data_IF_173063832227
#
_entry.id   IF_173063832227
#
_cell.length_a   1.000
_cell.length_b   1.000
_cell.length_c   1.000
_cell.angle_alpha   90.00
_cell.angle_beta   90.00
_cell.angle_gamma   90.00
#
_symmetry.space_group_name_H-M   'P 1'
#
loop_
_entity.id
_entity.type
_entity.pdbx_description
1 polymer ?
#
# COMPACT_ATOMS: atom_id res chain seq x y z
N UNK A 1 16.49 -49.27 11.47
CA UNK A 1 16.26 -48.16 11.61
C UNK A 1 16.03 -47.57 12.99
N UNK A 2 17.30 -47.57 13.84
CA UNK A 2 17.54 -46.89 15.03
C UNK A 2 18.78 -46.40 14.77
N UNK A 3 18.59 -44.71 15.30
CA UNK A 3 19.61 -43.98 15.07
C UNK A 3 19.14 -42.39 15.17
N UNK A 4 17.91 -42.06 15.35
CA UNK A 4 17.36 -40.84 15.09
C UNK A 4 16.49 -39.94 15.93
N UNK A 5 16.98 -40.39 17.28
CA UNK A 5 16.90 -39.47 18.34
C UNK A 5 17.83 -39.24 19.61
N UNK A 6 17.99 -38.66 19.93
CA UNK A 6 19.11 -38.42 21.13
C UNK A 6 20.39 -37.77 20.84
N UNK A 7 20.43 -36.77 20.23
CA UNK A 7 21.58 -35.83 20.67
C UNK A 7 21.54 -34.18 20.12
N UNK A 8 20.59 -33.44 19.82
CA UNK A 8 20.15 -31.64 20.55
C UNK A 8 19.33 -31.98 21.05
N UNK A 9 19.44 -32.19 22.55
CA UNK A 9 18.17 -31.67 23.17
C UNK A 9 18.20 -31.00 24.78
N UNK A 10 20.14 -30.69 24.57
CA UNK A 10 20.60 -30.49 25.97
C UNK A 10 21.50 -29.34 25.79
N UNK A 11 21.96 -28.73 24.69
CA UNK A 11 23.05 -27.50 24.66
C UNK A 11 22.47 -25.95 23.49
N UNK A 12 21.04 -25.83 23.17
CA UNK A 12 21.40 -24.76 22.21
C UNK A 12 20.34 -23.71 22.51
N UNK A 13 21.18 -23.00 22.96
CA UNK A 13 21.18 -21.31 22.81
C UNK A 13 22.02 -20.92 21.32
N UNK A 14 21.45 -21.20 20.16
CA UNK A 14 22.65 -20.11 19.13
C UNK A 14 21.31 -19.55 18.06
N UNK A 15 21.96 -18.40 17.78
CA UNK A 15 21.24 -17.09 16.48
C UNK A 15 21.04 -17.56 15.16
N UNK A 16 21.38 -18.78 14.88
CA UNK A 16 21.78 -19.00 13.64
C UNK A 16 20.34 -19.87 12.87
N UNK A 17 20.77 -19.47 11.65
CA UNK A 17 19.02 -20.05 10.75
C UNK A 17 19.03 -21.69 10.52
N UNK A 18 20.40 -22.30 11.02
CA UNK A 18 20.38 -23.73 10.77
C UNK A 18 20.01 -24.40 11.87
N UNK A 19 19.80 -23.62 12.63
CA UNK A 19 18.90 -24.58 14.47
C UNK A 19 17.36 -24.42 13.99
N UNK A 20 16.96 -22.97 13.54
CA UNK A 20 15.50 -22.67 13.10
C UNK A 20 15.08 -23.66 12.04
N UNK A 21 16.12 -23.94 10.80
CA UNK A 21 15.83 -24.77 9.71
C UNK A 21 15.62 -26.48 10.59
N UNK A 22 16.45 -26.82 11.17
CA UNK A 22 16.61 -28.13 12.60
C UNK A 22 14.70 -28.10 12.58
N UNK A 23 14.36 -27.43 13.08
CA UNK A 23 13.61 -27.06 14.38
C UNK A 23 12.41 -27.12 13.39
N UNK A 24 12.46 -26.78 11.84
CA UNK A 24 10.64 -26.81 11.10
C UNK A 24 10.81 -28.54 10.34
N UNK A 25 12.32 -28.76 10.03
CA UNK A 25 12.27 -29.77 9.37
C UNK A 25 11.74 -31.09 10.39
N UNK A 26 12.31 -31.06 11.78
CA UNK A 26 11.49 -31.82 12.54
C UNK A 26 9.89 -31.25 12.75
N UNK A 27 9.63 -30.87 12.65
CA UNK A 27 8.40 -30.46 12.95
C UNK A 27 7.25 -30.70 11.82
N UNK A 28 7.48 -31.05 10.38
CA UNK A 28 7.45 -31.08 8.95
C UNK A 28 7.50 -32.74 9.17
N UNK A 29 8.79 -33.24 9.35
CA UNK A 29 8.61 -34.66 9.77
C UNK A 29 7.66 -34.86 10.64
N UNK A 30 7.50 -34.66 12.13
CA UNK A 30 6.68 -34.77 12.76
C UNK A 30 4.94 -34.96 12.45
N UNK A 31 4.61 -33.66 11.63
CA UNK A 31 3.47 -33.43 11.26
C UNK A 31 3.10 -34.22 9.89
N UNK A 32 3.92 -35.25 9.39
CA UNK A 32 3.85 -36.07 8.14
C UNK A 32 3.95 -34.92 6.88
N UNK A 33 4.46 -35.75 5.26
CA UNK A 33 4.55 -35.15 4.38
C UNK A 33 2.92 -34.56 3.68
N UNK A 34 2.09 -33.66 3.98
CA UNK A 34 1.72 -32.83 3.45
C UNK A 34 1.97 -32.13 2.40
N UNK A 35 1.28 -32.96 1.11
CA UNK A 35 1.07 -32.63 -0.26
C UNK A 35 1.45 -31.18 -0.40
N UNK A 36 2.72 -30.74 -0.79
CA UNK A 36 2.74 -29.59 -1.56
C UNK A 36 2.47 -30.13 -2.93
N UNK A 37 1.40 -28.82 -3.30
CA UNK A 37 0.89 -28.81 -4.57
C UNK A 37 -0.79 -29.56 -4.20
N UNK A 38 -2.09 -29.34 -4.87
CA UNK A 38 -2.99 -29.35 -4.76
C UNK A 38 -3.32 -30.19 -6.60
N UNK A 39 -2.76 -31.47 -6.00
CA UNK A 39 -3.40 -32.14 -7.28
C UNK A 39 -4.40 -33.37 -6.80
N UNK A 40 -5.44 -33.31 -7.36
CA UNK A 40 -6.64 -34.65 -6.61
C UNK A 40 -6.11 -35.55 -7.30
N UNK A 41 -5.92 -36.32 -5.51
CA UNK A 41 -6.12 -37.58 -5.98
C UNK A 41 -5.13 -38.28 -4.56
N UNK A 42 -4.28 -37.51 -3.65
CA UNK A 42 -3.19 -37.79 -2.74
C UNK A 42 -4.02 -36.72 -1.16
N UNK A 43 -4.20 -37.63 -0.28
CA UNK A 43 -5.05 -37.58 0.91
C UNK A 43 -5.23 -35.91 1.52
N UNK A 44 -6.56 -35.70 1.38
CA UNK A 44 -6.71 -34.18 2.03
C UNK A 44 -6.07 -33.80 3.51
N UNK A 45 -4.92 -34.03 3.98
CA UNK A 45 -4.43 -33.60 4.68
C UNK A 45 -3.53 -32.16 4.81
N UNK A 46 -4.07 -31.36 5.79
CA UNK A 46 -3.45 -29.97 5.45
C UNK A 46 -2.24 -29.48 5.58
N UNK A 47 -2.49 -28.73 4.68
CA UNK A 47 -0.35 -27.91 4.34
C UNK A 47 0.31 -27.92 5.98
N UNK A 48 1.50 -28.48 6.39
CA UNK A 48 1.81 -28.32 7.88
C UNK A 48 2.13 -26.85 7.25
N UNK A 49 2.44 -26.17 6.21
CA UNK A 49 3.18 -24.87 6.38
C UNK A 49 2.13 -23.93 6.84
N UNK A 50 0.74 -24.47 7.45
CA UNK A 50 0.05 -24.01 7.80
C UNK A 50 -0.45 -23.96 9.70
N UNK A 51 0.40 -24.86 9.91
CA UNK A 51 0.07 -25.43 11.32
C UNK A 51 0.65 -24.51 12.05
N UNK A 52 0.00 -23.98 13.06
CA UNK A 52 0.35 -22.95 14.29
C UNK A 52 1.60 -22.84 15.04
N UNK A 53 2.09 -24.17 15.15
CA UNK A 53 3.65 -24.54 15.40
C UNK A 53 4.85 -23.91 14.47
N UNK A 54 4.48 -24.41 13.12
CA UNK A 54 5.89 -23.56 11.93
C UNK A 54 5.26 -22.27 11.28
N UNK A 55 4.60 -22.44 11.95
CA UNK A 55 3.77 -20.41 11.55
C UNK A 55 4.43 -19.63 12.68
N UNK A 56 4.98 -20.35 14.12
CA UNK A 56 5.29 -19.57 15.22
C UNK A 56 7.19 -19.54 15.02
N UNK A 57 7.68 -20.66 14.25
CA UNK A 57 9.13 -20.75 14.06
C UNK A 57 9.06 -19.79 12.93
N UNK A 58 8.28 -19.98 11.81
CA UNK A 58 8.64 -18.69 10.87
C UNK A 58 8.21 -17.12 11.16
N UNK A 59 7.81 -17.36 11.76
CA UNK A 59 7.76 -15.67 12.49
C UNK A 59 9.00 -15.31 13.31
N UNK A 60 10.02 -16.55 14.46
CA UNK A 60 10.61 -16.27 14.83
C UNK A 60 12.01 -16.05 14.19
N UNK A 61 12.15 -16.86 13.51
CA UNK A 61 13.25 -16.96 11.66
C UNK A 61 12.97 -15.39 11.32
N UNK A 62 11.56 -14.90 10.79
CA UNK A 62 11.75 -13.66 10.13
C UNK A 62 11.82 -12.77 11.25
N UNK A 63 11.82 -12.63 12.69
CA UNK A 63 12.03 -11.55 13.48
C UNK A 63 13.56 -11.45 13.41
N UNK A 64 14.06 -12.58 14.00
CA UNK A 64 15.44 -12.81 13.87
C UNK A 64 16.27 -12.15 12.79
N UNK A 65 16.24 -13.11 11.46
CA UNK A 65 16.81 -12.85 10.28
C UNK A 65 16.13 -12.12 9.00
N UNK A 66 15.06 -11.57 9.64
CA UNK A 66 14.33 -10.90 8.15
C UNK A 66 14.94 -9.83 8.12
N UNK A 67 15.55 -9.74 6.68
CA UNK A 67 16.12 -8.60 6.11
C UNK A 67 15.36 -7.60 6.29
N UNK A 68 15.72 -6.15 6.96
CA UNK A 68 15.05 -4.71 7.54
C UNK A 68 14.09 -4.89 5.73
N UNK A 69 12.60 -4.36 5.84
CA UNK A 69 11.83 -4.57 4.25
C UNK A 69 12.52 -2.95 4.04
N UNK A 70 12.96 -3.39 2.74
CA UNK A 70 13.58 -2.28 1.56
C UNK A 70 12.24 -1.43 1.40
N UNK A 71 12.10 -0.63 2.28
CA UNK A 71 11.46 0.60 2.00
C UNK A 71 11.11 1.43 0.86
N UNK A 72 9.80 1.39 0.20
CA UNK A 72 9.90 1.89 -0.82
C UNK A 72 9.91 3.70 -0.55
N UNK A 73 10.27 4.45 -1.82
CA UNK A 73 10.75 5.84 -1.31
C UNK A 73 9.54 6.50 -1.54
N UNK A 74 9.47 7.31 -0.51
CA UNK A 74 8.26 8.38 -0.56
C UNK A 74 8.02 8.80 -2.21
N UNK A 75 6.78 8.81 -2.88
CA UNK A 75 6.30 9.92 -3.57
C UNK A 75 5.82 11.17 -3.05
N UNK A 76 6.06 12.71 -3.15
CA UNK A 76 6.27 13.43 -2.36
C UNK A 76 4.54 14.07 -3.12
N UNK A 77 4.08 15.14 -2.50
CA UNK A 77 3.03 15.94 -3.14
C UNK A 77 3.23 16.87 -3.92
N UNK A 78 4.66 17.32 -3.89
CA UNK A 78 5.35 18.34 -4.40
C UNK A 78 5.97 18.00 -5.44
N UNK A 79 5.79 16.50 -5.76
CA UNK A 79 7.05 15.67 -6.64
C UNK A 79 5.63 15.33 -7.82
N UNK A 80 4.37 15.36 -7.45
CA UNK A 80 3.13 14.56 -7.98
C UNK A 80 2.37 16.20 -8.59
N UNK A 81 3.04 17.34 -8.04
CA UNK A 81 2.54 18.72 -9.10
C UNK A 81 3.55 18.85 -10.10
N UNK A 82 4.62 18.25 -10.29
CA UNK A 82 5.83 18.43 -11.26
C UNK A 82 5.31 17.40 -12.15
N UNK A 83 4.86 16.22 -11.67
CA UNK A 83 4.58 15.18 -12.48
C UNK A 83 3.09 15.92 -13.62
N UNK A 84 2.14 16.13 -12.80
CA UNK A 84 0.93 16.84 -13.71
C UNK A 84 1.25 18.10 -14.44
N UNK A 85 2.13 19.03 -13.90
CA UNK A 85 2.97 20.09 -14.76
C UNK A 85 3.28 19.42 -16.56
N UNK A 86 3.91 18.51 -16.28
CA UNK A 86 4.77 17.93 -17.17
C UNK A 86 3.79 16.91 -17.99
N UNK A 87 2.91 16.09 -17.85
CA UNK A 87 2.16 15.29 -17.64
C UNK A 87 1.28 15.52 -19.38
N UNK A 88 1.00 15.23 -20.54
CA UNK A 88 -0.03 14.85 -21.70
C UNK A 88 -1.09 14.82 -21.59
N UNK A 89 -1.80 15.65 -22.14
CA UNK A 89 -3.31 15.38 -22.26
C UNK A 89 -3.99 13.84 -22.97
N UNK A 90 -2.92 13.01 -22.71
CA UNK A 90 -3.80 11.56 -22.96
C UNK A 90 -4.47 11.01 -22.14
N UNK A 91 -5.50 10.07 -22.50
CA UNK A 91 -6.14 9.11 -21.62
C UNK A 91 -5.58 8.43 -21.09
N UNK A 92 -4.64 8.05 -21.17
CA UNK A 92 -3.59 7.27 -20.29
C UNK A 92 -2.84 8.19 -19.02
N UNK A 93 -2.23 9.67 -19.46
CA UNK A 93 -1.63 10.20 -18.22
C UNK A 93 -2.65 11.31 -17.29
N UNK A 94 -4.18 11.20 -17.95
CA UNK A 94 -5.19 11.61 -17.22
C UNK A 94 -5.06 10.37 -16.44
N UNK A 95 -5.20 9.48 -16.64
CA UNK A 95 -5.50 7.96 -15.85
C UNK A 95 -4.85 8.26 -14.92
N UNK A 96 -3.11 7.56 -14.58
CA UNK A 96 -1.99 8.09 -14.29
C UNK A 96 -1.72 9.27 -13.69
N UNK A 97 -2.12 10.32 -13.36
CA UNK A 97 -2.96 11.53 -12.79
C UNK A 97 -3.98 11.16 -11.93
N UNK A 98 -4.51 10.73 -11.58
CA UNK A 98 -6.25 10.48 -10.77
C UNK A 98 -5.35 9.20 -10.12
N UNK A 99 -5.28 8.54 -10.71
CA UNK A 99 -4.58 7.56 -9.85
C UNK A 99 -3.63 8.12 -9.21
N UNK A 100 -2.34 8.46 -9.05
CA UNK A 100 -1.64 9.23 -8.20
C UNK A 100 -2.29 10.17 -7.29
N UNK A 101 -3.15 10.47 -7.90
CA UNK A 101 -3.79 12.03 -6.85
C UNK A 101 -4.59 10.96 -5.74
N UNK A 102 -5.75 10.22 -6.07
CA UNK A 102 -6.41 9.45 -4.91
C UNK A 102 -5.11 8.44 -4.02
N UNK A 103 -4.16 7.86 -4.08
CA UNK A 103 -2.66 7.30 -3.83
C UNK A 103 -2.69 8.31 -3.01
N UNK A 104 -1.96 9.25 -3.21
CA UNK A 104 -0.82 10.26 -2.38
C UNK A 104 -2.17 10.85 -1.53
N UNK A 105 -2.97 11.71 -2.27
CA UNK A 105 -3.82 12.80 -1.36
C UNK A 105 -5.22 11.46 -0.04
N UNK A 106 -5.06 10.42 -0.82
CA UNK A 106 -6.30 9.63 0.13
C UNK A 106 -4.96 8.69 0.97
N UNK A 107 -3.75 8.62 1.02
CA UNK A 107 -2.56 7.35 1.99
C UNK A 107 -3.15 6.28 1.41
N UNK A 108 -3.64 5.86 0.11
CA UNK A 108 -4.27 4.41 -0.37
C UNK A 108 -3.00 3.63 -0.60
N UNK A 109 -3.51 2.40 -0.32
CA UNK A 109 -2.71 1.19 -0.40
C UNK A 109 -3.15 1.16 -1.90
N UNK A 110 -1.98 -0.31 -3.21
CA UNK A 110 -2.31 0.20 -4.59
C UNK A 110 -4.00 -1.12 -4.04
N UNK A 111 -4.02 -1.83 -3.58
CA UNK A 111 -5.63 -2.61 -3.66
C UNK A 111 -6.60 -1.87 -3.27
N UNK A 112 -6.97 -1.27 -2.45
CA UNK A 112 -7.83 0.09 -2.24
C UNK A 112 -7.80 1.25 -3.15
N UNK A 113 -6.97 1.94 -3.66
CA UNK A 113 -7.07 1.84 -4.99
C UNK A 113 -7.83 1.54 -5.98
N UNK A 114 -7.16 0.14 -6.32
CA UNK A 114 -8.08 -0.14 -7.99
C UNK A 114 -9.30 -1.48 -7.36
N UNK A 115 -9.90 -0.84 -6.27
CA UNK A 115 -10.86 -1.65 -5.53
C UNK A 115 -11.95 -0.88 -5.47
N UNK A 116 -12.30 0.70 -5.79
CA UNK A 116 -12.81 2.00 -5.96
C UNK A 116 -14.02 1.86 -7.12
N UNK A 117 -14.64 1.64 -6.48
CA UNK A 117 -16.06 1.92 -7.60
C UNK A 117 -16.30 3.42 -7.52
N UNK A 118 -17.23 3.69 -8.64
CA UNK A 118 -17.58 5.49 -8.54
C UNK A 118 -19.01 5.54 -8.38
N UNK A 119 -18.92 6.06 -7.03
CA UNK A 119 -20.20 5.90 -6.41
C UNK A 119 -20.87 4.69 -5.32
N UNK A 120 -21.96 4.62 -4.75
CA UNK A 120 -22.09 3.55 -4.08
C UNK A 120 -22.87 2.29 -5.35
N UNK A 121 -23.47 0.59 -4.98
CA UNK A 121 -23.84 0.16 -5.59
C UNK A 121 -23.28 -0.78 -6.34
N UNK A 122 -21.41 -0.56 -6.73
CA UNK A 122 -20.89 -1.19 -7.33
C UNK A 122 -20.11 -2.76 -6.45
N UNK A 123 -19.30 -3.27 -7.19
CA UNK A 123 -18.58 -4.67 -6.66
C UNK A 123 -17.05 -4.33 -6.00
N UNK A 124 -16.78 -3.26 -5.98
CA UNK A 124 -15.73 -3.04 -5.48
C UNK A 124 -15.64 -3.55 -3.52
N UNK A 125 -14.38 -2.61 -3.36
CA UNK A 125 -13.83 -3.10 -1.84
C UNK A 125 -14.08 -1.97 -1.50
N UNK A 126 -14.60 -0.77 -1.92
CA UNK A 126 -14.79 0.42 -1.58
C UNK A 126 -15.33 1.30 -2.65
N UNK A 127 -15.82 2.70 -2.76
CA UNK A 127 -16.47 3.88 -3.46
C UNK A 127 -15.97 4.72 -3.11
N UNK A 128 -15.50 5.70 -4.24
CA UNK A 128 -15.43 7.28 -4.34
C UNK A 128 -16.80 8.06 -4.74
N UNK A 129 -16.90 9.05 -4.06
CA UNK A 129 -18.37 9.81 -4.57
C UNK A 129 -17.74 11.58 -4.79
N UNK A 130 -17.96 12.01 -5.22
CA UNK A 130 -17.47 13.35 -5.69
C UNK A 130 -19.17 14.26 -4.91
N UNK A 131 -18.83 15.15 -4.13
CA UNK A 131 -19.51 16.51 -3.23
C UNK A 131 -18.97 17.51 -3.89
N UNK A 132 -20.08 18.84 -3.43
CA UNK A 132 -19.48 20.32 -3.13
C UNK A 132 -18.40 20.83 -2.79
N UNK A 133 -17.88 19.57 -1.78
CA UNK A 133 -16.66 19.84 -0.83
C UNK A 133 -15.67 19.02 -1.74
N UNK A 134 -15.45 18.26 -2.06
CA UNK A 134 -14.53 17.44 -2.73
C UNK A 134 -14.68 15.72 -2.91
N UNK A 135 -13.87 14.89 -2.68
CA UNK A 135 -14.14 13.56 -3.02
C UNK A 135 -13.52 12.53 -1.92
N UNK A 136 -15.06 11.74 -1.18
CA UNK A 136 -14.87 11.27 -0.40
C UNK A 136 -14.84 9.22 -0.56
N UNK A 137 -14.16 8.87 -0.26
CA UNK A 137 -13.56 7.82 -0.43
C UNK A 137 -14.02 6.63 0.70
N UNK A 138 -15.22 5.71 0.42
CA UNK A 138 -15.39 5.02 1.84
C UNK A 138 -15.20 3.23 1.03
N UNK A 139 -14.54 2.70 2.00
CA UNK A 139 -13.98 1.48 2.01
C UNK A 139 -14.78 0.44 2.76
N UNK A 140 -15.35 -0.29 1.60
CA UNK A 140 -16.61 -1.76 2.14
C UNK A 140 -15.62 -3.02 2.44
N UNK A 141 -15.35 -2.78 3.75
CA UNK A 141 -14.47 -3.70 4.73
C UNK A 141 -12.95 -3.43 4.31
N UNK A 142 -12.05 -3.41 5.02
CA UNK A 142 -10.33 -3.56 5.28
C UNK A 142 -10.63 -5.34 5.61
N UNK A 143 -9.04 -5.62 5.73
CA UNK A 143 -9.04 -6.73 6.06
C UNK A 143 -8.59 -6.88 7.82
N UNK A 144 -8.59 -5.91 7.88
CA UNK A 144 -8.97 -5.86 9.71
C UNK A 144 -9.91 -4.54 10.56
N UNK A 145 -11.04 -4.50 9.94
CA UNK A 145 -12.49 -4.23 10.48
C UNK A 145 -13.50 -5.87 10.64
N UNK A 146 -13.59 -5.79 12.15
CA UNK A 146 -14.21 -6.66 12.91
C UNK A 146 -15.55 -6.28 12.26
N UNK A 147 -16.70 -7.39 12.26
CA UNK A 147 -18.02 -7.23 11.70
C UNK A 147 -18.65 -6.14 12.82
N UNK A 148 -19.48 -4.61 12.49
CA UNK A 148 -19.86 -3.75 13.09
C UNK A 148 -18.91 -2.39 12.87
N UNK A 149 -17.96 -1.93 12.31
CA UNK A 149 -17.25 -1.07 12.36
C UNK A 149 -18.08 -0.55 10.89
N UNK A 150 -18.77 0.45 11.10
CA UNK A 150 -18.40 1.75 9.92
C UNK A 150 -17.50 2.99 9.95
N UNK A 151 -16.53 2.30 9.40
CA UNK A 151 -15.44 3.18 8.41
C UNK A 151 -15.67 4.52 8.16
N UNK A 152 -15.24 6.03 8.74
CA UNK A 152 -15.80 6.76 8.14
C UNK A 152 -15.02 7.45 6.81
N UNK A 153 -15.82 7.62 5.89
CA UNK A 153 -14.98 8.68 4.75
C UNK A 153 -13.65 9.00 4.81
N UNK A 154 -12.71 9.11 4.11
CA UNK A 154 -11.81 10.05 3.84
C UNK A 154 -12.16 10.63 2.98
N UNK A 155 -12.10 11.97 3.36
CA UNK A 155 -12.04 13.24 2.90
C UNK A 155 -10.86 13.44 1.90
N UNK A 156 -11.05 14.08 0.45
CA UNK A 156 -10.12 15.05 0.18
C UNK A 156 -10.85 16.39 -0.64
N UNK A 157 -10.68 17.11 0.03
CA UNK A 157 -10.99 18.52 -0.33
C UNK A 157 -10.63 18.78 -1.36
N UNK A 158 -11.78 20.27 -2.71
CA UNK A 158 -11.03 20.70 -3.62
C UNK A 158 -9.79 21.66 -3.60
N UNK A 159 -8.55 21.35 -4.21
CA UNK A 159 -7.63 22.44 -3.90
C UNK A 159 -7.59 23.66 -5.00
N UNK A 160 -8.67 24.67 -4.01
CA UNK A 160 -8.91 25.65 -5.31
C UNK A 160 -7.87 26.81 -5.55
N UNK A 161 -6.51 26.56 -4.64
CA UNK A 161 -5.61 27.63 -4.39
C UNK A 161 -4.70 26.99 -6.06
N UNK A 162 -5.12 26.15 -6.36
CA UNK A 162 -3.91 25.18 -7.75
C UNK A 162 -5.03 24.38 -8.18
N UNK A 163 -6.35 24.90 -9.11
CA UNK A 163 -6.85 23.80 -9.80
C UNK A 163 -6.34 22.58 -10.59
N UNK A 164 -5.35 23.26 -11.41
CA UNK A 164 -4.73 22.21 -12.28
C UNK A 164 -4.22 20.89 -11.33
N UNK A 165 -3.51 21.08 -10.30
CA UNK A 165 -3.24 20.37 -9.89
C UNK A 165 -3.98 19.85 -8.40
N UNK A 166 -5.25 20.08 -8.89
CA UNK A 166 -5.90 19.56 -7.65
C UNK A 166 -7.15 18.02 -7.82
N UNK A 167 -6.33 17.53 -6.98
CA UNK A 167 -6.19 15.81 -7.10
C UNK A 167 -8.13 15.40 -7.49
N UNK A 168 -9.32 16.34 -6.94
CA UNK A 168 -10.72 16.27 -7.33
C UNK A 168 -10.82 16.57 -8.58
N UNK A 169 -10.47 17.06 -9.09
CA UNK A 169 -10.31 17.58 -10.68
C UNK A 169 -9.86 16.76 -11.57
N UNK A 170 -8.62 16.02 -11.01
CA UNK A 170 -7.70 14.71 -11.65
C UNK A 170 -8.73 13.63 -11.96
N UNK A 171 -9.37 13.02 -10.78
CA UNK A 171 -10.09 12.29 -10.84
C UNK A 171 -11.71 12.54 -11.80
N UNK A 172 -12.58 13.49 -11.53
CA UNK A 172 -13.69 14.24 -12.46
C UNK A 172 -13.00 13.75 -13.91
N UNK A 173 -11.61 14.85 -14.20
CA UNK A 173 -11.39 14.76 -15.70
C UNK A 173 -11.24 13.34 -16.26
N UNK A 174 -10.80 12.19 -15.84
CA UNK A 174 -10.63 10.77 -15.91
C UNK A 174 -12.06 10.23 -15.75
N UNK A 175 -13.15 10.11 -15.08
CA UNK A 175 -14.57 9.84 -14.99
C UNK A 175 -14.91 10.13 -16.41
N UNK A 176 -14.40 11.72 -16.56
CA UNK A 176 -15.12 12.23 -17.61
C UNK A 176 -14.16 11.64 -19.20
N UNK A 177 -13.10 11.72 -19.29
CA UNK A 177 -12.26 10.77 -20.13
C UNK A 177 -12.62 9.70 -20.24
N UNK A 178 -12.87 8.89 -19.43
CA UNK A 178 -12.94 7.27 -19.68
C UNK A 178 -14.83 7.13 -19.21
N UNK A 179 -15.69 7.37 -19.43
CA UNK A 179 -17.39 7.77 -19.62
C UNK A 179 -17.88 6.33 -18.55
N UNK A 180 -17.11 7.06 -17.36
CA UNK A 180 -16.99 6.07 -16.18
C UNK A 180 -18.22 6.72 -15.53
N UNK A 181 -19.78 5.53 -15.46
CA UNK A 181 -21.06 5.59 -14.81
C UNK A 181 -20.83 5.24 -13.00
N UNK A 182 -21.73 5.76 -12.44
CA UNK A 182 -22.30 5.67 -10.80
C UNK A 182 -22.13 3.69 -10.86
N UNK A 183 -21.68 3.15 -10.23
CA UNK A 183 -21.54 1.65 -9.47
C UNK A 183 -20.67 0.99 -10.54
N UNK A 184 -19.58 1.70 -11.04
CA UNK A 184 -18.65 1.27 -12.16
C UNK A 184 -17.49 1.40 -11.44
N UNK A 185 -16.31 0.58 -12.19
CA UNK A 185 -14.99 0.49 -11.59
C UNK A 185 -14.45 1.73 -11.68
N UNK A 186 -13.96 2.43 -10.88
CA UNK A 186 -13.40 3.80 -10.85
C UNK A 186 -12.30 3.67 -11.94
N UNK A 187 -11.44 2.78 -11.69
CA UNK A 187 -10.04 2.97 -12.27
C UNK A 187 -10.34 1.32 -13.07
N UNK A 188 -10.09 1.90 -14.84
CA UNK A 188 -10.16 0.96 -15.73
C UNK A 188 -8.40 0.65 -16.52
N UNK A 189 -8.03 -0.22 -17.00
CA UNK A 189 -7.07 -0.28 -18.39
C UNK A 189 -7.46 0.71 -19.06
N UNK A 190 -6.05 1.53 -19.91
CA UNK A 190 -5.83 2.09 -21.02
C UNK A 190 -5.10 1.46 -21.98
N UNK A 191 -5.23 0.86 -22.85
CA UNK A 191 -4.52 0.04 -23.76
C UNK A 191 -3.76 1.11 -24.78
N UNK A 192 -2.95 0.47 -25.89
CA UNK A 192 -1.20 1.13 -26.04
C UNK A 192 -1.90 1.88 -27.44
N UNK A 193 -3.25 2.82 -27.73
CA UNK A 193 -4.18 3.27 -28.82
C UNK A 193 -4.82 4.38 -28.07
N UNK A 194 -5.02 4.13 -26.83
CA UNK A 194 -5.42 5.49 -26.06
C UNK A 194 -7.15 4.41 -25.37
N UNK A 195 -7.65 3.38 -26.18
CA UNK A 195 -8.94 2.84 -25.77
C UNK A 195 -9.30 2.18 -24.39
N UNK A 196 -9.90 3.26 -23.81
CA UNK A 196 -10.38 2.40 -22.37
C UNK A 196 -10.72 1.32 -22.36
N UNK A 197 -10.45 0.23 -21.72
CA UNK A 197 -10.80 -1.11 -21.50
C UNK A 197 -12.09 -1.30 -20.50
N UNK A 198 -12.80 -2.15 -20.80
CA UNK A 198 -13.94 -2.66 -19.91
C UNK A 198 -13.58 -3.30 -19.04
N UNK A 199 -14.12 -2.89 -17.30
CA UNK A 199 -13.73 -3.78 -15.92
C UNK A 199 -12.39 -3.24 -15.47
N UNK A 200 -12.35 -3.71 -14.07
CA UNK A 200 -11.40 -2.99 -13.06
C UNK A 200 -10.15 -2.73 -13.50
N UNK A 201 -9.16 -2.24 -13.05
CA UNK A 201 -7.86 -2.00 -13.10
C UNK A 201 -7.34 -3.06 -12.39
N UNK A 202 -6.03 -3.97 -13.18
CA UNK A 202 -5.35 -4.65 -11.98
C UNK A 202 -4.25 -4.04 -11.22
N UNK A 203 -4.12 -4.75 -10.02
CA UNK A 203 -3.77 -3.63 -8.73
C UNK A 203 -2.03 -3.94 -9.16
N UNK A 204 -1.33 -4.34 -10.10
CA UNK A 204 -0.09 -4.44 -10.59
C UNK A 204 0.01 -3.26 -11.27
N UNK A 205 -0.83 -3.12 -12.36
CA UNK A 205 -1.34 -1.48 -13.46
C UNK A 205 -0.63 -0.37 -11.96
N UNK A 206 -0.93 -0.29 -10.73
CA UNK A 206 -0.65 0.84 -9.92
C UNK A 206 0.78 1.59 -9.91
N UNK A 207 1.13 -0.32 -9.47
CA UNK A 207 2.79 -0.35 -9.39
C UNK A 207 3.51 0.27 -10.97
N UNK A 208 2.84 0.09 -12.25
CA UNK A 208 3.52 0.65 -13.66
C UNK A 208 3.24 2.03 -13.63
N UNK A 209 2.28 2.56 -13.22
CA UNK A 209 2.24 4.25 -13.34
C UNK A 209 3.06 4.87 -12.08
N UNK A 210 2.99 4.49 -11.00
CA UNK A 210 4.29 4.94 -9.87
C UNK A 210 5.77 4.71 -10.67
N UNK A 211 5.97 3.61 -11.34
CA UNK A 211 7.33 3.07 -11.93
C UNK A 211 7.62 4.46 -12.91
N UNK A 212 6.00 4.83 -13.64
CA UNK A 212 6.25 5.30 -15.34
C UNK A 212 6.48 7.07 -14.35
N UNK A 213 5.70 7.23 -13.67
CA UNK A 213 5.76 8.43 -12.66
C UNK A 213 6.77 8.90 -12.04
N UNK A 214 8.15 8.05 -11.72
CA UNK A 214 9.41 8.23 -11.22
C UNK A 214 10.05 8.09 -12.02
N UNK A 215 10.06 7.78 -13.25
CA UNK A 215 11.07 7.57 -14.55
C UNK A 215 11.04 9.18 -14.95
N UNK A 216 9.48 9.67 -15.07
CA UNK A 216 9.35 11.30 -15.79
C UNK A 216 10.09 12.29 -14.74
N UNK A 217 9.97 11.60 -13.16
CA UNK A 217 10.67 12.94 -12.59
C UNK A 217 12.12 12.90 -11.89
N UNK A 218 12.53 12.01 -12.93
CA UNK A 218 14.40 11.87 -12.43
C UNK A 218 14.42 10.93 -11.52
N UNK A 219 13.64 10.33 -10.91
CA UNK A 219 13.92 9.10 -9.78
C UNK A 219 14.22 7.65 -9.97
N UNK A 220 15.01 6.48 -8.86
CA UNK A 220 15.20 5.39 -9.80
C UNK A 220 13.81 4.32 -9.67
N UNK A 221 13.10 3.94 -10.26
CA UNK A 221 11.98 3.51 -10.62
C UNK A 221 12.47 1.55 -9.84
N UNK A 222 13.55 1.58 -9.55
CA UNK A 222 13.50 0.27 -8.64
C UNK A 222 13.44 0.32 -7.29
N UNK A 223 13.24 1.48 -6.75
CA UNK A 223 12.89 1.93 -5.47
C UNK A 223 11.73 2.29 -5.43
N UNK A 224 10.64 2.47 -5.99
CA UNK A 224 9.59 2.79 -6.15
C UNK A 224 8.63 1.93 -6.34
N UNK A 225 7.11 1.88 -5.94
CA UNK A 225 5.81 1.04 -6.20
C UNK A 225 4.62 1.59 -5.93
N UNK A 226 3.89 0.60 -5.78
CA UNK A 226 2.57 1.18 -4.94
C UNK A 226 2.21 1.52 -3.31
N UNK A 227 3.62 1.33 -2.59
CA UNK A 227 3.63 1.57 -1.58
C UNK A 227 3.97 3.06 -1.29
N UNK A 228 4.63 3.49 -2.22
CA UNK A 228 5.07 4.79 -2.55
C UNK A 228 3.98 6.06 -2.29
N UNK A 229 3.13 5.38 -2.97
CA UNK A 229 1.81 6.74 -2.71
C UNK A 229 0.98 6.48 -1.45
N UNK A 230 1.13 5.55 -0.42
CA UNK A 230 0.68 5.94 1.28
C UNK A 230 1.70 6.46 1.88
N UNK A 231 2.88 6.39 1.48
CA UNK A 231 4.13 6.66 2.44
C UNK A 231 4.69 7.87 2.07
N UNK A 232 4.54 8.42 0.37
CA UNK A 232 3.95 9.52 -0.25
C UNK A 232 3.25 10.83 0.65
N UNK A 233 2.24 10.58 0.62
CA UNK A 233 1.21 11.06 1.31
C UNK A 233 1.37 11.77 2.73
N UNK A 234 1.51 10.19 3.58
CA UNK A 234 2.18 10.65 5.19
C UNK A 234 3.19 11.52 5.02
N UNK A 235 4.15 11.57 4.88
CA UNK A 235 5.07 12.10 4.89
C UNK A 235 5.21 13.24 4.59
N UNK A 236 4.16 13.54 3.02
CA UNK A 236 4.23 15.35 2.99
C UNK A 236 3.37 15.50 3.34
N UNK A 237 2.44 15.18 4.56
CA UNK A 237 1.32 15.91 5.68
C UNK A 237 2.50 15.87 6.57
N UNK A 238 3.43 14.95 7.07
CA UNK A 238 4.10 15.29 8.48
C UNK A 238 5.33 16.71 8.06
N UNK A 239 5.98 16.68 6.62
CA UNK A 239 6.41 18.05 6.52
C UNK A 239 5.74 18.93 6.65
N UNK A 240 4.13 18.95 6.53
CA UNK A 240 3.56 20.22 6.39
C UNK A 240 3.38 20.61 7.92
N UNK A 241 4.05 19.85 8.62
CA UNK A 241 3.68 19.97 10.30
C UNK A 241 2.47 19.27 10.68
N UNK A 242 1.59 18.53 10.08
CA UNK A 242 0.58 17.97 11.06
C UNK A 242 1.07 16.84 11.89
N UNK A 243 -0.32 16.62 13.08
CA UNK A 243 -0.12 16.09 14.10
C UNK A 243 -0.26 14.55 13.52
N UNK A 244 0.33 13.94 14.33
CA UNK A 244 -0.03 12.27 14.14
C UNK A 244 -1.54 11.59 14.06
N UNK A 245 -2.49 12.02 14.72
CA UNK A 245 -3.65 11.65 14.95
C UNK A 245 -4.13 12.64 13.80
N UNK A 246 -3.95 13.50 13.15
CA UNK A 246 -4.86 14.07 12.45
C UNK A 246 -4.09 13.20 10.98
N UNK A 247 -2.81 13.05 10.61
CA UNK A 247 -2.47 11.95 9.54
C UNK A 247 -3.12 10.75 9.76
N UNK A 248 -3.98 10.19 11.05
CA UNK A 248 -4.54 8.95 11.64
C UNK A 248 -5.17 8.67 10.13
N UNK A 249 -6.02 10.12 11.27
CA UNK A 249 -7.53 10.21 10.63
C UNK A 249 -7.81 10.00 8.92
N UNK A 250 -6.45 10.60 8.27
CA UNK A 250 -6.50 10.48 6.87
C UNK A 250 -5.83 9.21 6.00
N UNK A 251 -5.21 8.31 6.66
CA UNK A 251 -3.98 7.42 6.57
C UNK A 251 -4.94 6.08 7.02
N UNK A 252 -6.03 6.25 7.85
CA UNK A 252 -6.61 4.94 8.57
C UNK A 252 -5.54 3.96 9.06
N UNK A 253 -4.38 4.36 9.83
CA UNK A 253 -3.00 3.37 10.53
C UNK A 253 -4.51 3.41 11.99
N UNK A 254 -4.51 2.04 12.51
CA UNK A 254 -4.56 1.70 13.71
C UNK A 254 -3.40 2.24 14.57
N UNK A 255 -2.86 2.20 14.54
CA UNK A 255 -1.50 2.56 15.71
C UNK A 255 -0.47 3.69 15.09
N UNK A 256 -0.42 4.68 16.06
CA UNK A 256 0.72 5.69 16.09
C UNK A 256 1.94 5.37 15.91
N UNK A 257 2.00 4.30 16.82
CA UNK A 257 3.69 3.41 16.68
C UNK A 257 4.42 3.17 15.17
N UNK A 258 2.94 2.95 14.53
CA UNK A 258 3.36 2.44 12.89
C UNK A 258 3.21 3.44 12.15
N UNK A 259 2.24 4.34 12.01
CA UNK A 259 2.74 5.97 11.79
C UNK A 259 3.82 6.55 11.56
N UNK A 260 4.31 6.58 12.96
CA UNK A 260 5.31 7.22 13.21
C UNK A 260 6.89 6.72 12.29
N UNK A 261 6.68 5.22 12.25
CA UNK A 261 7.75 4.34 11.10
C UNK A 261 8.32 5.42 9.77
N UNK A 262 6.66 6.22 9.10
CA UNK A 262 7.17 6.77 7.71
C UNK A 262 7.68 8.75 8.33
N UNK A 263 7.18 9.10 9.77
CA UNK A 263 8.14 10.29 9.46
C UNK A 263 9.92 10.38 10.26
N UNK A 264 9.56 9.14 10.36
CA UNK A 264 11.70 9.09 10.84
C UNK A 264 12.15 9.00 9.69
N UNK A 265 11.45 8.95 8.26
CA UNK A 265 12.61 8.95 7.58
C UNK A 265 13.15 9.53 6.97
N UNK A 266 13.35 11.22 7.14
CA UNK A 266 13.91 12.41 6.85
C UNK A 266 14.24 13.19 8.07
N UNK A 267 14.85 13.29 9.07
CA UNK A 267 15.59 14.12 9.64
C UNK A 267 16.49 14.58 8.79
N UNK A 268 16.06 15.82 8.20
CA UNK A 268 17.10 17.15 8.22
C UNK A 268 17.84 17.79 8.41
N UNK A 269 17.86 18.73 8.63
CA UNK A 269 18.91 19.65 9.38
C UNK A 269 17.62 21.23 9.30
N UNK A 270 16.96 20.87 7.94
CA UNK A 270 15.89 22.06 7.83
C UNK A 270 14.74 21.95 8.42
N UNK A 271 14.27 20.53 8.79
CA UNK A 271 13.04 20.43 9.61
C UNK A 271 13.52 19.93 11.32
N UNK A 272 14.41 20.45 11.59
CA UNK A 272 15.06 20.61 13.13
C UNK A 272 13.75 20.99 14.08
N UNK A 273 13.41 20.58 14.88
CA UNK A 273 12.82 21.26 15.51
C UNK A 273 13.35 22.46 16.69
N UNK A 274 14.44 21.96 16.42
CA UNK A 274 15.81 23.06 17.38
C UNK A 274 15.48 24.57 16.71
N UNK A 275 15.49 24.02 15.21
CA UNK A 275 15.10 25.71 14.41
C UNK A 275 13.82 26.51 15.35
N UNK A 276 13.14 26.07 15.72
CA UNK A 276 11.61 26.89 16.55
C UNK A 276 12.54 27.43 17.85
N UNK A 277 13.72 27.10 18.17
CA UNK A 277 14.24 27.73 19.35
C UNK A 277 14.52 29.46 19.02
N UNK A 278 14.45 30.26 19.99
CA UNK A 278 14.86 31.33 19.53
C UNK A 278 16.75 31.57 19.68
N UNK A 279 17.27 30.85 20.11
CA UNK A 279 18.56 30.60 20.08
C UNK A 279 19.40 30.14 18.36
N UNK A 280 18.18 29.86 17.22
CA UNK A 280 18.21 29.38 16.13
C UNK A 280 17.57 30.06 14.72
N UNK A 281 17.16 31.21 15.21
CA UNK A 281 15.99 32.67 14.30
C UNK A 281 17.22 33.19 14.13
#
# INVERSE_FOLDING_TARGET
MRRWFVFLAQTVKPQSVEVACAALTATFETLGKGNAHGEPGLGTRPSPARHPEVQRVLRGIRAEHGAEPVRKRPLLIASLDTYIAASPETVRAIRDAAILCVGVYGCRRRSEIVGLDFGPGGSGSGYATITNEGLLIKLRRSKTSRAGDEELPYAIPYRRSAPRFCPVLAVERWIAAAGIAQGEALFRGVDRHGNVRAGRLRGGAVGRVVKRAATELGMDPACMGGHSLRAGGITSLAKDGLSLPDIQVQSGHKSLGTLATYVRLERSFEDSPLLRLGAYR
#
